data_IF_355812870388
#
_entry.id   IF_355812870388
#
_cell.length_a   1.000
_cell.length_b   1.000
_cell.length_c   1.000
_cell.angle_alpha   90.00
_cell.angle_beta   90.00
_cell.angle_gamma   90.00
#
_symmetry.space_group_name_H-M   'P 1'
#
loop_
_entity.id
_entity.type
_entity.pdbx_description
1 polymer ?
#
# COMPACT_ATOMS: atom_id res chain seq x y z
N UNK A 1 -30.44 -2.30 -21.76
CA UNK A 1 -29.81 -3.65 -21.90
C UNK A 1 -30.30 -4.57 -22.82
N UNK A 2 -30.96 -4.23 -23.73
CA UNK A 2 -30.98 -4.81 -25.24
C UNK A 2 -29.23 -4.75 -25.94
N UNK A 3 -28.66 -3.54 -26.20
CA UNK A 3 -27.68 -3.78 -27.01
C UNK A 3 -26.47 -4.11 -26.52
N UNK A 4 -26.71 -4.19 -24.95
CA UNK A 4 -25.52 -5.24 -23.94
C UNK A 4 -25.79 -6.88 -24.73
N UNK A 5 -27.08 -7.02 -24.88
CA UNK A 5 -27.63 -8.41 -24.65
C UNK A 5 -27.00 -8.73 -26.61
N UNK A 6 -27.47 -8.03 -27.29
CA UNK A 6 -26.98 -8.47 -28.61
C UNK A 6 -25.57 -8.62 -28.79
N UNK A 7 -25.21 -7.11 -27.84
CA UNK A 7 -23.38 -7.34 -28.37
C UNK A 7 -22.53 -8.92 -27.83
N UNK A 8 -23.73 -8.92 -26.40
CA UNK A 8 -22.84 -10.46 -26.11
C UNK A 8 -23.22 -11.99 -26.68
N UNK A 9 -24.16 -11.56 -27.02
CA UNK A 9 -25.01 -12.57 -28.38
C UNK A 9 -23.85 -13.08 -29.22
N UNK A 10 -23.42 -11.80 -29.90
CA UNK A 10 -22.95 -11.98 -30.94
C UNK A 10 -21.27 -12.93 -31.32
N UNK A 11 -21.33 -12.59 -29.58
CA UNK A 11 -19.88 -13.58 -28.84
C UNK A 11 -20.17 -14.54 -28.37
N UNK A 12 -21.09 -15.33 -28.54
CA UNK A 12 -21.80 -17.09 -27.65
C UNK A 12 -21.52 -16.59 -26.35
N UNK A 13 -21.93 -15.06 -25.87
CA UNK A 13 -22.21 -15.01 -24.29
C UNK A 13 -23.43 -14.70 -24.46
N UNK A 14 -24.17 -15.10 -22.72
CA UNK A 14 -25.29 -14.98 -22.08
C UNK A 14 -25.35 -14.08 -21.03
N UNK A 15 -26.19 -13.57 -20.65
CA UNK A 15 -26.14 -12.56 -19.54
C UNK A 15 -27.02 -13.70 -18.74
N UNK A 16 -26.31 -13.58 -16.99
CA UNK A 16 -27.26 -14.22 -16.15
C UNK A 16 -28.36 -13.52 -15.33
N UNK A 17 -29.35 -13.53 -15.60
CA UNK A 17 -30.55 -13.05 -15.54
C UNK A 17 -30.40 -13.30 -13.86
N UNK A 18 -29.95 -13.68 -13.10
CA UNK A 18 -30.12 -13.82 -11.39
C UNK A 18 -28.64 -12.69 -10.80
N UNK A 19 -27.63 -12.69 -11.76
CA UNK A 19 -26.88 -12.05 -11.25
C UNK A 19 -26.85 -10.78 -12.09
N UNK A 20 -27.62 -10.32 -12.57
CA UNK A 20 -27.42 -8.90 -13.66
C UNK A 20 -28.69 -8.31 -12.88
N UNK A 21 -27.92 -6.94 -11.86
CA UNK A 21 -28.67 -6.30 -11.57
C UNK A 21 -28.62 -4.89 -11.98
N UNK A 22 -29.78 -4.04 -12.17
CA UNK A 22 -29.57 -2.89 -12.38
C UNK A 22 -30.04 -2.21 -11.45
N UNK A 23 -29.05 -1.07 -10.64
CA UNK A 23 -28.98 -0.54 -9.43
C UNK A 23 -28.56 0.75 -10.05
N UNK A 24 -29.71 2.10 -9.11
CA UNK A 24 -29.33 3.22 -9.57
C UNK A 24 -28.29 3.89 -8.26
N UNK A 25 -27.07 4.51 -9.47
CA UNK A 25 -25.62 5.25 -8.48
C UNK A 25 -25.76 5.73 -7.38
N UNK A 26 -27.21 6.58 -7.17
CA UNK A 26 -27.36 7.43 -5.54
C UNK A 26 -27.58 5.88 -4.46
N UNK A 27 -28.06 4.53 -4.79
CA UNK A 27 -28.00 3.19 -3.85
C UNK A 27 -26.58 2.76 -3.29
N UNK A 28 -26.01 2.32 -4.98
CA UNK A 28 -24.36 2.34 -5.22
C UNK A 28 -24.29 0.98 -5.16
N UNK A 29 -22.87 0.05 -5.51
CA UNK A 29 -22.88 -1.08 -5.70
C UNK A 29 -21.42 -1.20 -5.05
N UNK A 30 -21.16 -2.63 -4.83
CA UNK A 30 -19.71 -3.19 -4.48
C UNK A 30 -19.21 -3.78 -5.43
N UNK A 31 -17.94 -3.20 -6.01
CA UNK A 31 -17.53 -3.65 -7.07
C UNK A 31 -15.88 -4.04 -6.35
N UNK A 32 -15.20 -5.13 -6.44
CA UNK A 32 -13.96 -5.59 -6.37
C UNK A 32 -13.61 -5.05 -4.74
N UNK A 33 -14.44 -5.22 -3.95
CA UNK A 33 -14.07 -4.99 -2.01
C UNK A 33 -14.52 -3.05 -2.26
N UNK A 34 -14.69 -2.52 -3.24
CA UNK A 34 -15.16 -0.95 -2.93
C UNK A 34 -16.48 -0.84 -3.73
N UNK A 35 -16.72 0.22 -2.41
CA UNK A 35 -18.38 0.32 -2.68
C UNK A 35 -18.42 1.86 -3.82
N UNK A 36 -18.95 1.97 -4.80
CA UNK A 36 -18.82 3.10 -5.80
C UNK A 36 -20.58 3.50 -5.92
N UNK A 37 -20.64 4.78 -5.21
CA UNK A 37 -22.27 5.65 -4.77
C UNK A 37 -21.64 7.14 -5.14
N UNK A 38 -22.90 7.33 -5.59
CA UNK A 38 -23.53 8.85 -5.44
C UNK A 38 -23.67 9.52 -4.62
N UNK A 39 -22.73 10.41 -3.39
CA UNK A 39 -23.36 10.92 -2.83
C UNK A 39 -23.47 12.74 -2.68
N UNK A 40 -24.98 12.98 -2.57
CA UNK A 40 -24.75 14.52 -3.17
C UNK A 40 -24.57 15.20 -3.97
N UNK A 41 -24.79 14.35 -5.21
CA UNK A 41 -23.94 15.07 -6.54
C UNK A 41 -22.83 14.57 -7.17
N UNK A 42 -21.93 13.69 -5.78
CA UNK A 42 -20.59 13.59 -5.95
C UNK A 42 -20.27 11.97 -6.03
N UNK A 43 -19.94 11.46 -7.23
CA UNK A 43 -18.68 10.54 -7.32
C UNK A 43 -18.11 9.57 -6.39
N UNK A 44 -18.53 8.86 -5.16
CA UNK A 44 -17.25 8.68 -4.73
C UNK A 44 -17.14 7.15 -4.61
N UNK A 45 -15.92 6.67 -4.08
CA UNK A 45 -15.23 5.43 -4.07
C UNK A 45 -14.98 4.88 -2.75
N UNK A 46 -15.19 4.17 -2.10
CA UNK A 46 -14.62 4.54 -0.66
C UNK A 46 -14.77 2.82 -0.54
N UNK A 47 -13.76 2.18 0.38
CA UNK A 47 -13.89 0.56 0.83
C UNK A 47 -15.34 0.21 1.56
N UNK A 48 -15.36 -0.89 1.16
CA UNK A 48 -17.18 -1.73 0.77
C UNK A 48 -17.03 -1.90 2.26
N UNK A 49 -18.37 -2.21 3.00
CA UNK A 49 -18.64 -2.54 3.88
C UNK A 49 -18.47 -4.03 4.52
N UNK A 50 -18.16 -4.82 3.65
CA UNK A 50 -17.58 -6.32 3.61
C UNK A 50 -16.46 -6.07 3.62
N UNK A 51 -15.23 -5.68 2.35
CA UNK A 51 -13.99 -5.60 2.51
C UNK A 51 -13.35 -5.14 3.85
N UNK A 52 -13.97 -4.19 4.45
CA UNK A 52 -13.83 -3.60 5.56
C UNK A 52 -13.87 -4.93 6.39
N UNK A 53 -14.79 -5.57 6.83
CA UNK A 53 -15.48 -6.62 7.62
C UNK A 53 -14.65 -8.15 7.77
N UNK A 54 -14.59 -8.32 6.50
CA UNK A 54 -13.56 -9.62 5.84
C UNK A 54 -12.31 -9.34 6.52
N UNK A 55 -11.50 -7.83 6.53
CA UNK A 55 -10.20 -7.33 7.19
C UNK A 55 -10.44 -7.64 8.48
N UNK A 56 -11.04 -6.79 8.98
CA UNK A 56 -11.05 -7.02 10.29
C UNK A 56 -11.07 -8.32 10.98
N UNK A 57 -12.07 -9.61 10.41
CA UNK A 57 -11.98 -10.47 10.81
C UNK A 57 -10.49 -11.43 10.39
N UNK A 58 -9.96 -10.97 9.66
CA UNK A 58 -8.66 -11.83 9.15
C UNK A 58 -7.77 -11.13 10.35
N UNK A 59 -7.81 -10.13 10.97
CA UNK A 59 -6.89 -9.46 11.66
C UNK A 59 -7.20 -10.04 13.01
N UNK A 60 -8.68 -9.84 13.41
CA UNK A 60 -8.93 -10.99 14.96
C UNK A 60 -8.25 -12.43 14.84
N UNK A 61 -8.69 -12.84 13.76
CA UNK A 61 -8.53 -14.31 13.46
C UNK A 61 -6.83 -14.37 14.09
N UNK A 62 -6.12 -13.74 13.25
CA UNK A 62 -4.73 -13.92 13.75
C UNK A 62 -3.99 -13.70 15.03
N UNK A 63 -5.10 -12.65 15.41
CA UNK A 63 -4.66 -12.29 16.87
C UNK A 63 -5.42 -13.11 17.80
N UNK A 64 -6.80 -14.01 17.45
CA UNK A 64 -6.56 -15.33 18.20
C UNK A 64 -5.82 -16.23 18.30
N UNK A 65 -5.35 -16.83 17.20
CA UNK A 65 -3.81 -17.93 16.89
C UNK A 65 -2.77 -17.84 17.77
N UNK A 66 -2.94 -16.38 17.88
CA UNK A 66 -1.64 -16.07 18.26
C UNK A 66 -1.72 -15.37 20.12
N UNK A 67 -2.26 -16.33 20.78
CA UNK A 67 -2.94 -15.86 21.99
C UNK A 67 -1.30 -16.20 22.80
N UNK A 68 -0.86 -16.74 22.57
CA UNK A 68 1.06 -17.09 23.28
C UNK A 68 1.88 -16.19 22.66
N UNK A 69 2.02 -16.00 21.41
CA UNK A 69 2.78 -15.40 20.71
C UNK A 69 3.52 -14.03 21.37
N UNK A 70 4.82 -14.09 21.44
CA UNK A 70 5.22 -12.49 21.68
C UNK A 70 5.28 -11.26 21.13
N UNK A 71 5.06 -9.84 21.21
CA UNK A 71 4.38 -9.30 20.82
C UNK A 71 5.09 -8.84 19.51
N UNK A 72 6.37 -8.90 19.16
CA UNK A 72 7.10 -8.58 18.28
C UNK A 72 6.80 -9.90 16.95
N UNK A 73 6.64 -10.96 17.45
CA UNK A 73 5.73 -11.65 16.44
C UNK A 73 4.76 -11.43 15.87
N UNK A 74 3.78 -11.04 16.66
CA UNK A 74 2.21 -10.73 16.54
C UNK A 74 2.33 -9.04 15.31
N UNK A 75 3.38 -8.58 15.52
CA UNK A 75 3.39 -7.53 14.90
C UNK A 75 3.66 -7.50 13.66
N UNK A 76 4.89 -8.90 13.35
CA UNK A 76 5.32 -9.34 12.37
C UNK A 76 4.17 -10.00 11.13
N UNK A 77 3.10 -10.50 12.22
CA UNK A 77 2.36 -11.27 10.83
C UNK A 77 0.98 -10.05 10.74
N UNK A 78 0.34 -9.26 11.88
CA UNK A 78 0.20 -7.86 11.17
C UNK A 78 0.63 -6.77 9.85
N UNK A 79 1.62 -6.55 10.08
CA UNK A 79 2.17 -5.67 9.72
C UNK A 79 1.98 -5.60 7.67
N UNK A 80 2.22 -7.38 7.36
CA UNK A 80 2.24 -7.06 6.20
C UNK A 80 0.54 -7.60 5.44
N UNK A 81 -0.41 -7.47 6.64
CA UNK A 81 -1.87 -7.78 6.11
C UNK A 81 -2.21 -6.07 6.11
N UNK A 82 -1.74 -5.25 7.48
CA UNK A 82 -2.41 -4.28 7.40
C UNK A 82 -2.30 -3.26 6.20
N UNK A 83 -0.37 -3.07 6.25
CA UNK A 83 0.15 -2.68 4.55
C UNK A 83 -0.23 -3.39 2.99
N UNK A 84 -0.89 -4.48 3.08
CA UNK A 84 -1.60 -5.09 2.00
C UNK A 84 -2.80 -4.19 1.66
N UNK A 85 -3.69 -4.25 2.58
CA UNK A 85 -5.18 -4.16 3.10
C UNK A 85 -5.19 -2.04 2.62
N UNK A 86 -4.34 -1.49 3.26
CA UNK A 86 -4.34 0.13 3.01
C UNK A 86 -3.54 -0.01 1.82
N UNK A 87 -2.58 -0.05 1.45
CA UNK A 87 -1.78 -0.46 -0.51
C UNK A 87 -3.32 -0.63 -1.44
N UNK A 88 -3.88 -1.23 -1.09
CA UNK A 88 -5.16 -1.74 -2.25
C UNK A 88 -6.09 -0.59 -1.95
N UNK A 89 -6.30 -0.14 -1.09
CA UNK A 89 -7.45 1.38 -0.43
C UNK A 89 -6.98 2.12 -0.56
N UNK A 90 -5.75 2.68 -0.77
CA UNK A 90 -5.12 4.09 -0.94
C UNK A 90 -5.47 5.54 -2.20
N UNK A 91 -5.95 4.34 -3.63
CA UNK A 91 -6.33 5.08 -4.36
C UNK A 91 -7.82 5.76 -4.13
N UNK A 92 -8.62 5.10 -3.21
CA UNK A 92 -9.87 6.02 -3.21
C UNK A 92 -10.13 6.67 -1.42
N UNK A 93 -11.57 6.68 -1.81
CA UNK A 93 -11.62 7.57 -0.48
C UNK A 93 -12.05 6.84 0.98
N UNK A 94 -10.53 6.79 1.80
CA UNK A 94 -10.32 5.98 2.75
C UNK A 94 -10.12 6.21 4.30
N UNK A 95 -10.08 7.66 3.90
CA UNK A 95 -9.03 7.87 5.50
C UNK A 95 -9.99 8.10 6.37
N UNK A 96 -10.97 8.40 6.84
CA UNK A 96 -11.97 8.25 7.75
C UNK A 96 -11.93 6.87 8.20
N UNK A 97 -12.00 5.48 7.51
CA UNK A 97 -11.95 4.22 7.18
C UNK A 97 -10.87 3.81 7.85
N UNK A 98 -9.51 4.43 7.54
CA UNK A 98 -8.46 3.87 7.99
C UNK A 98 -8.20 4.38 9.79
N UNK A 99 -9.09 5.19 9.42
CA UNK A 99 -8.84 5.63 11.19
C UNK A 99 -10.15 4.53 12.12
N UNK A 100 -10.83 4.45 11.35
CA UNK A 100 -11.58 3.16 11.65
C UNK A 100 -11.00 1.86 12.15
N UNK A 101 -10.36 1.57 11.19
CA UNK A 101 -9.43 -0.06 10.98
C UNK A 101 -8.54 -0.03 12.34
N UNK A 102 -7.88 1.56 12.36
CA UNK A 102 -6.97 1.36 13.21
C UNK A 102 -7.47 1.11 15.09
N UNK A 103 -8.77 1.98 15.08
CA UNK A 103 -9.28 1.66 16.44
C UNK A 103 -9.91 0.24 16.65
N UNK A 104 -10.40 -0.30 15.49
CA UNK A 104 -10.98 -1.61 15.97
C UNK A 104 -9.66 -2.30 16.02
N UNK A 105 -8.75 -2.35 15.53
CA UNK A 105 -7.16 -3.07 15.53
C UNK A 105 -6.51 -2.86 16.52
N UNK A 106 -6.79 -1.54 17.73
CA UNK A 106 -6.27 -1.15 19.31
C UNK A 106 -7.52 -1.89 20.01
N UNK A 107 -8.77 -1.77 19.80
CA UNK A 107 -9.07 -2.40 20.55
C UNK A 107 -9.20 -4.04 20.75
N UNK A 108 -8.91 -4.78 19.30
CA UNK A 108 -8.37 -6.47 19.54
C UNK A 108 -7.61 -6.67 20.21
N UNK A 109 -6.42 -5.70 19.97
CA UNK A 109 -5.06 -5.71 20.70
C UNK A 109 -5.04 -5.29 21.97
N UNK A 110 -6.11 -4.46 22.50
CA UNK A 110 -5.56 -4.54 23.82
C UNK A 110 -6.54 -5.76 24.72
N UNK A 111 -7.63 -6.27 23.90
CA UNK A 111 -8.32 -7.15 24.84
C UNK A 111 -7.24 -8.38 24.46
N UNK A 112 -6.18 -8.61 23.82
CA UNK A 112 -5.15 -9.58 23.79
C UNK A 112 -4.39 -9.25 24.95
N UNK A 113 -3.58 -8.38 25.25
CA UNK A 113 -2.92 -7.63 26.18
C UNK A 113 -3.66 -7.97 27.64
N UNK A 114 -4.92 -7.64 27.96
CA UNK A 114 -5.33 -7.83 29.31
C UNK A 114 -5.79 -9.28 29.57
N UNK A 115 -6.16 -10.05 28.23
CA UNK A 115 -5.86 -11.78 28.56
C UNK A 115 -4.89 -12.20 29.54
N UNK A 116 -3.99 -11.37 29.03
CA UNK A 116 -2.23 -12.05 28.83
C UNK A 116 -1.98 -11.63 30.70
N UNK A 117 -2.46 -11.08 31.04
CA UNK A 117 -2.28 -10.06 32.41
C UNK A 117 -3.62 -9.93 32.96
N UNK A 118 -3.99 -10.73 33.33
CA UNK A 118 -5.34 -10.94 34.22
C UNK A 118 -5.12 -10.12 35.70
N UNK A 119 -4.09 -10.12 36.22
CA UNK A 119 -3.99 -9.44 37.49
C UNK A 119 -3.11 -8.31 37.26
N UNK A 120 -2.78 -7.80 35.94
CA UNK A 120 -2.22 -6.32 36.14
C UNK A 120 -2.82 -5.28 35.71
N UNK A 121 -2.89 -4.58 36.64
CA UNK A 121 -4.02 -2.95 36.50
C UNK A 121 -3.63 -2.24 34.67
N UNK A 122 -4.74 -1.76 34.25
CA UNK A 122 -4.62 -1.42 33.30
C UNK A 122 -3.62 -0.33 32.64
N UNK A 123 -3.28 0.26 33.41
CA UNK A 123 -1.69 1.55 33.40
C UNK A 123 -0.49 0.19 33.39
N UNK A 124 -0.07 -0.56 33.43
CA UNK A 124 0.78 -1.21 33.39
C UNK A 124 0.50 -2.12 31.86
N UNK A 125 -0.37 -2.53 32.02
CA UNK A 125 -0.93 -2.76 30.79
C UNK A 125 -0.31 -2.45 29.24
N UNK A 126 -0.40 -1.22 29.48
CA UNK A 126 -0.61 0.39 28.79
C UNK A 126 1.02 0.38 28.65
N UNK A 127 1.69 0.91 29.63
CA UNK A 127 3.30 0.70 29.49
C UNK A 127 4.16 -0.20 29.55
N UNK A 128 3.66 -1.72 29.05
CA UNK A 128 4.20 -2.71 28.60
C UNK A 128 4.12 -2.63 27.39
N UNK A 129 3.02 -2.34 26.67
CA UNK A 129 2.48 -2.78 25.32
C UNK A 129 2.68 -1.19 24.10
N UNK A 130 1.95 -0.49 24.85
CA UNK A 130 2.16 1.03 23.83
C UNK A 130 3.55 1.73 24.70
N UNK A 131 3.98 2.22 23.51
CA UNK A 131 5.22 3.34 23.94
C UNK A 131 5.04 4.32 23.24
N UNK A 132 5.69 5.42 23.56
CA UNK A 132 5.99 6.63 22.64
C UNK A 132 6.94 7.01 21.75
N UNK A 133 6.63 6.76 20.88
CA UNK A 133 7.46 6.55 19.72
C UNK A 133 7.35 8.00 18.61
N UNK A 134 8.05 8.47 18.22
CA UNK A 134 8.17 9.49 17.34
C UNK A 134 7.18 11.08 17.98
N UNK A 135 5.86 11.22 17.49
CA UNK A 135 4.61 12.07 17.53
C UNK A 135 3.78 11.76 18.47
N UNK A 136 3.72 9.92 18.11
CA UNK A 136 2.25 9.04 18.89
C UNK A 136 2.74 8.30 20.29
N UNK A 137 1.66 9.10 21.10
CA UNK A 137 2.06 8.66 22.44
C UNK A 137 1.89 7.00 22.88
N UNK A 138 0.33 6.45 21.59
CA UNK A 138 0.05 5.22 21.81
C UNK A 138 0.47 4.49 20.28
N UNK A 139 1.89 3.66 20.79
CA UNK A 139 1.96 3.06 19.13
C UNK A 139 2.51 1.73 19.74
N UNK A 140 1.58 0.89 19.88
CA UNK A 140 1.94 -1.08 19.57
C UNK A 140 3.05 -1.21 18.93
N UNK A 141 4.24 -1.49 19.98
CA UNK A 141 5.75 -1.39 19.58
C UNK A 141 6.66 -2.77 20.63
N UNK A 142 7.52 -2.85 20.30
CA UNK A 142 7.82 -4.08 21.19
C UNK A 142 9.60 -3.88 20.89
N UNK A 143 10.64 -4.17 21.68
CA UNK A 143 11.87 -4.18 21.62
C UNK A 143 12.07 -5.47 20.33
N UNK A 144 12.86 -6.29 19.18
CA UNK A 144 12.58 -7.36 18.12
C UNK A 144 13.24 -7.96 19.34
N UNK A 145 13.06 -9.69 19.35
CA UNK A 145 13.98 -10.45 20.17
C UNK A 145 15.20 -10.76 18.89
N UNK A 146 15.22 -10.63 17.57
CA UNK A 146 15.78 -11.12 16.71
C UNK A 146 15.82 -9.60 15.46
N UNK A 147 17.14 -9.29 15.38
CA UNK A 147 17.18 -7.88 14.68
C UNK A 147 18.16 -8.28 13.60
N UNK A 148 17.39 -8.16 12.15
CA UNK A 148 18.20 -8.42 10.78
C UNK A 148 19.23 -7.48 10.72
N UNK A 149 20.00 -7.33 9.82
CA UNK A 149 21.25 -6.62 9.71
C UNK A 149 21.01 -5.53 8.85
N UNK A 150 19.72 -5.54 8.87
CA UNK A 150 18.93 -3.84 7.80
C UNK A 150 17.80 -3.22 9.13
N UNK A 151 18.25 -3.84 10.49
CA UNK A 151 17.03 -2.60 11.29
C UNK A 151 17.82 -1.88 12.14
N UNK A 152 18.00 -0.84 12.04
CA UNK A 152 18.28 0.26 12.74
C UNK A 152 17.26 0.99 13.55
N UNK A 153 16.29 0.56 14.06
CA UNK A 153 15.75 0.97 15.20
C UNK A 153 15.24 0.28 16.52
N UNK A 154 15.21 0.79 17.35
CA UNK A 154 14.96 0.36 18.77
C UNK A 154 13.61 -0.46 18.96
N UNK A 155 12.62 0.02 18.24
CA UNK A 155 11.60 -0.33 18.07
C UNK A 155 11.01 -1.35 17.30
N UNK A 156 10.44 -2.60 16.86
CA UNK A 156 9.51 -2.96 16.13
C UNK A 156 7.97 -2.68 15.78
N UNK A 157 7.29 -1.49 15.04
CA UNK A 157 5.98 -0.67 15.45
C UNK A 157 4.93 -1.56 14.28
N UNK A 158 3.53 -1.83 15.41
CA UNK A 158 2.86 -1.82 14.20
C UNK A 158 2.48 -0.67 13.55
N UNK A 159 1.79 -1.31 12.34
CA UNK A 159 1.52 0.02 11.14
C UNK A 159 0.68 0.43 11.20
N UNK A 160 0.25 1.59 11.07
CA UNK A 160 -1.20 1.77 11.10
C UNK A 160 -1.57 2.91 9.50
N UNK A 161 -3.20 2.37 9.46
CA UNK A 161 -3.48 2.45 8.46
C UNK A 161 -3.63 4.03 8.09
N UNK A 162 -4.27 4.72 9.08
CA UNK A 162 -4.08 5.70 8.85
C UNK A 162 -2.99 6.97 8.65
N UNK A 163 -1.86 6.33 8.09
CA UNK A 163 -0.66 7.21 8.35
C UNK A 163 -0.52 6.42 6.85
N UNK A 164 -0.90 5.70 5.66
CA UNK A 164 -0.99 5.86 4.89
C UNK A 164 -1.50 6.81 3.84
N UNK A 165 -0.67 7.70 3.52
CA UNK A 165 -1.48 8.94 2.12
C UNK A 165 -2.01 8.20 1.19
N UNK A 166 -3.55 9.37 1.06
CA UNK A 166 -4.29 8.89 0.36
C UNK A 166 -3.63 9.71 -0.94
N UNK A 167 -3.85 8.32 -2.77
CA UNK A 167 -3.15 8.88 -3.57
C UNK A 167 -4.45 9.09 -4.34
N UNK A 168 -4.53 10.15 -4.91
CA UNK A 168 -5.67 10.65 -6.29
C UNK A 168 -5.22 9.85 -7.20
N UNK A 169 -6.39 8.71 -7.62
CA UNK A 169 -5.92 9.04 -9.14
C UNK A 169 -6.89 9.92 -10.45
N UNK A 170 -5.73 10.21 -11.08
CA UNK A 170 -5.79 11.08 -11.83
C UNK A 170 -6.45 10.77 -13.34
N UNK A 171 -7.66 10.61 -13.94
CA UNK A 171 -8.18 9.76 -14.93
C UNK A 171 -7.47 10.38 -16.04
N UNK A 172 -7.63 9.20 -16.65
CA UNK A 172 -6.34 9.68 -17.94
C UNK A 172 -8.00 10.28 -19.28
N UNK A 173 -7.52 11.25 -20.16
CA UNK A 173 -8.28 11.89 -20.94
C UNK A 173 -8.78 11.04 -21.80
N UNK A 174 -9.84 10.72 -22.11
CA UNK A 174 -10.90 9.69 -23.02
C UNK A 174 -10.22 9.81 -24.51
N UNK A 175 -9.50 10.71 -25.38
CA UNK A 175 -9.05 10.54 -26.34
C UNK A 175 -7.47 10.07 -26.41
N UNK A 176 -7.14 10.09 -24.90
CA UNK A 176 -5.52 9.58 -25.14
C UNK A 176 -5.08 7.94 -25.21
N UNK A 177 -4.98 7.42 -26.21
CA UNK A 177 -3.94 6.36 -27.04
C UNK A 177 -2.66 6.56 -26.57
N UNK A 178 -2.27 5.43 -25.45
CA UNK A 178 -1.23 5.12 -25.37
C UNK A 178 0.25 4.54 -26.40
N UNK A 179 -0.66 3.87 -27.37
CA UNK A 179 -0.34 4.00 -28.77
C UNK A 179 0.28 4.70 -30.06
N UNK A 180 -0.12 6.11 -29.70
CA UNK A 180 -0.44 7.08 -30.35
C UNK A 180 0.87 8.20 -30.01
N UNK A 181 2.16 7.98 -30.62
CA UNK A 181 2.90 9.20 -30.39
C UNK A 181 3.10 10.60 -30.07
N UNK A 182 1.43 11.05 -30.62
CA UNK A 182 1.07 12.66 -29.98
C UNK A 182 0.96 12.36 -28.54
N UNK A 183 0.43 11.38 -27.88
CA UNK A 183 0.61 11.58 -26.45
C UNK A 183 1.65 10.98 -25.35
N UNK A 184 2.67 10.73 -26.32
CA UNK A 184 4.16 10.23 -25.07
C UNK A 184 4.26 11.00 -24.13
N UNK A 185 3.70 12.71 -24.90
CA UNK A 185 4.57 13.81 -23.37
C UNK A 185 3.56 13.64 -22.46
N UNK A 186 2.10 13.23 -22.44
CA UNK A 186 0.97 13.39 -21.77
C UNK A 186 1.56 12.32 -20.45
N UNK A 187 1.69 11.12 -21.06
CA UNK A 187 1.99 9.94 -20.36
C UNK A 187 3.50 9.83 -19.91
N UNK A 188 4.63 10.65 -19.99
CA UNK A 188 5.56 10.38 -19.89
C UNK A 188 5.32 11.52 -18.24
N UNK A 189 4.31 12.88 -18.90
CA UNK A 189 4.38 13.42 -17.39
C UNK A 189 3.51 12.84 -16.52
N UNK A 190 2.71 12.13 -16.86
CA UNK A 190 1.72 11.49 -16.03
C UNK A 190 2.68 10.35 -14.83
N UNK A 191 3.68 9.70 -15.25
CA UNK A 191 4.49 8.82 -14.75
C UNK A 191 5.55 9.55 -13.95
N UNK A 192 5.88 10.64 -14.59
CA UNK A 192 6.94 11.23 -13.80
C UNK A 192 6.08 12.40 -12.32
N UNK A 193 4.83 12.45 -12.33
CA UNK A 193 4.23 12.84 -11.19
C UNK A 193 3.92 11.60 -10.26
N UNK A 194 3.42 10.05 -10.88
CA UNK A 194 3.14 9.12 -10.60
C UNK A 194 4.78 8.97 -9.14
N UNK A 195 5.63 8.67 -10.00
CA UNK A 195 7.28 8.79 -9.65
C UNK A 195 6.87 9.57 -8.32
N UNK A 196 7.44 11.07 -8.43
CA UNK A 196 7.24 12.29 -7.57
C UNK A 196 6.30 11.84 -6.56
N UNK A 197 5.27 10.97 -6.67
CA UNK A 197 4.59 10.91 -5.67
C UNK A 197 5.38 9.65 -4.35
N UNK A 198 5.48 8.94 -5.03
CA UNK A 198 6.44 7.76 -4.75
C UNK A 198 7.49 7.95 -4.05
N UNK A 199 8.23 8.71 -4.03
CA UNK A 199 9.22 9.20 -3.57
C UNK A 199 9.55 10.33 -2.48
N UNK A 200 8.11 11.13 -2.87
CA UNK A 200 7.89 12.55 -1.93
C UNK A 200 8.19 12.80 -0.79
N UNK A 201 9.02 13.48 -0.32
CA UNK A 201 9.94 13.42 0.89
C UNK A 201 11.20 12.72 0.66
N UNK A 202 11.89 12.86 -0.45
CA UNK A 202 12.73 11.61 -0.63
C UNK A 202 13.82 12.69 -1.61
N UNK A 203 13.87 14.05 -1.11
CA UNK A 203 14.50 15.04 -2.50
C UNK A 203 15.45 14.41 -2.94
N UNK A 204 16.90 13.64 -2.25
CA UNK A 204 17.40 13.40 -3.09
C UNK A 204 17.32 12.36 -4.28
N UNK A 205 16.51 11.78 -3.95
CA UNK A 205 16.22 10.42 -4.85
C UNK A 205 15.42 10.57 -6.24
N UNK A 206 14.69 12.01 -6.34
CA UNK A 206 13.94 12.67 -7.24
C UNK A 206 15.21 13.50 -8.19
N UNK A 207 16.37 13.91 -7.59
CA UNK A 207 17.39 15.05 -8.14
C UNK A 207 18.26 13.41 -8.90
N UNK A 208 18.28 12.74 -8.32
CA UNK A 208 19.01 11.20 -9.23
C UNK A 208 18.41 10.85 -10.00
N UNK A 209 17.51 10.87 -10.14
CA UNK A 209 16.45 10.37 -11.20
C UNK A 209 16.46 11.25 -12.24
N UNK A 210 15.92 12.74 -11.63
CA UNK A 210 16.20 13.68 -12.81
C UNK A 210 17.12 13.61 -13.64
N UNK A 211 17.96 13.73 -12.96
CA UNK A 211 20.05 13.46 -13.14
C UNK A 211 20.24 12.65 -14.06
N UNK A 212 19.50 11.34 -14.15
CA UNK A 212 19.39 10.33 -14.93
C UNK A 212 18.83 10.08 -16.41
N UNK A 213 17.89 11.71 -16.75
CA UNK A 213 17.02 11.54 -17.86
C UNK A 213 15.83 10.38 -17.41
N UNK A 214 15.56 10.25 -16.16
CA UNK A 214 14.31 9.58 -15.43
C UNK A 214 14.74 7.81 -16.47
N UNK A 215 15.70 7.66 -16.83
CA UNK A 215 16.18 5.97 -16.80
C UNK A 215 17.20 5.42 -15.86
N UNK A 216 17.27 4.29 -16.38
CA UNK A 216 17.70 2.86 -15.72
C UNK A 216 19.61 3.47 -16.38
N UNK A 217 20.73 3.66 -15.44
CA UNK A 217 21.77 3.48 -16.09
C UNK A 217 22.44 2.00 -16.98
N UNK A 218 21.55 0.93 -16.70
CA UNK A 218 21.94 -0.31 -16.82
C UNK A 218 21.50 -0.77 -18.23
N UNK A 219 19.98 -0.55 -18.14
CA UNK A 219 19.27 -1.00 -19.46
C UNK A 219 18.73 -0.11 -20.35
N UNK A 220 19.32 1.12 -20.21
CA UNK A 220 18.71 2.29 -20.90
C UNK A 220 17.31 2.37 -20.44
N UNK A 221 16.21 1.81 -20.18
CA UNK A 221 14.93 1.86 -19.59
C UNK A 221 14.07 3.03 -19.25
N UNK A 222 13.02 3.53 -18.98
CA UNK A 222 12.20 4.39 -17.99
C UNK A 222 12.33 3.73 -16.80
N UNK A 223 12.57 4.41 -15.62
CA UNK A 223 12.43 3.71 -14.17
C UNK A 223 10.83 4.48 -13.80
N UNK A 224 10.07 3.65 -13.07
CA UNK A 224 8.56 4.05 -13.16
C UNK A 224 7.90 4.00 -11.62
N UNK A 225 7.14 4.31 -11.66
CA UNK A 225 6.59 3.52 -10.16
C UNK A 225 6.04 2.62 -9.66
N UNK A 226 5.89 1.91 -11.63
CA UNK A 226 5.36 0.26 -11.53
C UNK A 226 6.50 -0.46 -12.30
N UNK A 227 7.79 0.01 -12.10
CA UNK A 227 8.79 -1.19 -12.38
C UNK A 227 9.53 -0.89 -11.36
N UNK A 228 9.60 0.18 -9.92
CA UNK A 228 10.45 0.27 -8.88
C UNK A 228 11.69 0.54 -9.25
N UNK A 229 12.29 0.82 -8.33
CA UNK A 229 13.90 1.19 -8.39
C UNK A 229 14.48 0.55 -7.12
N UNK A 230 15.61 0.59 -7.27
CA UNK A 230 16.76 0.48 -6.59
C UNK A 230 18.02 1.79 -6.43
N UNK A 231 18.44 2.16 -5.08
CA UNK A 231 19.68 2.93 -4.91
C UNK A 231 20.90 1.79 -5.08
N UNK A 232 21.89 1.83 -6.25
CA UNK A 232 23.10 1.85 -6.01
C UNK A 232 24.22 2.33 -6.26
N UNK A 233 25.18 2.17 -4.94
CA UNK A 233 26.51 3.54 -5.05
C UNK A 233 27.65 2.77 -5.76
N UNK A 234 28.18 3.81 -6.34
CA UNK A 234 29.47 3.39 -7.37
C UNK A 234 30.61 3.78 -6.29
N UNK A 235 31.48 3.04 -6.01
CA UNK A 235 32.57 3.09 -5.34
C UNK A 235 33.54 4.14 -6.30
N UNK A 236 33.60 5.39 -6.23
CA UNK A 236 34.89 6.42 -6.58
C UNK A 236 35.42 6.68 -5.53
N UNK A 237 36.37 6.64 -6.00
CA UNK A 237 37.64 7.15 -4.85
C UNK A 237 37.91 8.30 -4.10
N UNK A 238 37.51 8.15 -3.02
CA UNK A 238 37.93 8.58 -1.85
C UNK A 238 36.55 10.30 -1.64
N UNK A 239 35.58 10.57 -2.38
CA UNK A 239 34.34 11.24 -2.38
C UNK A 239 33.09 10.76 -2.18
N UNK A 240 31.98 10.96 -1.29
CA UNK A 240 30.61 10.92 -1.21
C UNK A 240 30.33 9.99 -2.29
N UNK A 241 30.23 8.74 -2.23
CA UNK A 241 29.15 8.06 -3.12
C UNK A 241 28.33 8.68 -4.24
N UNK A 242 28.49 8.57 -5.22
CA UNK A 242 27.05 9.04 -6.01
C UNK A 242 26.46 7.87 -6.16
N UNK A 243 24.80 8.07 -5.95
CA UNK A 243 24.26 6.79 -5.91
C UNK A 243 23.25 7.29 -7.27
N UNK A 244 23.03 6.00 -7.79
CA UNK A 244 22.40 6.02 -8.68
C UNK A 244 20.96 5.06 -8.67
N UNK A 245 19.83 5.23 -9.49
CA UNK A 245 19.02 4.78 -9.39
C UNK A 245 18.77 3.88 -10.32
N UNK A 246 18.58 2.39 -9.92
CA UNK A 246 18.45 1.41 -11.16
C UNK A 246 16.98 0.02 -10.63
N UNK A 247 16.80 0.03 -11.70
CA UNK A 247 15.15 -1.53 -11.37
C UNK A 247 15.98 -2.23 -10.74
N UNK A 248 15.13 -2.86 -10.09
CA UNK A 248 15.12 -4.20 -9.15
C UNK A 248 16.10 -5.67 -9.82
N UNK A 249 15.80 -5.42 -10.76
CA UNK A 249 16.67 -6.59 -11.30
C UNK A 249 17.56 -6.44 -12.36
N UNK A 250 17.92 -5.26 -12.33
CA UNK A 250 19.30 -4.67 -13.06
C UNK A 250 20.40 -4.44 -11.99
N UNK A 251 19.77 -3.68 -10.77
CA UNK A 251 20.53 -4.04 -9.26
C UNK A 251 20.94 -5.17 -8.99
N UNK A 252 20.26 -6.26 -9.10
CA UNK A 252 20.85 -8.08 -9.02
C UNK A 252 21.76 -7.95 -9.84
N UNK A 253 21.60 -8.16 -11.32
CA UNK A 253 23.12 -8.01 -12.11
C UNK A 253 24.11 -7.60 -11.94
N UNK A 254 24.18 -6.10 -11.11
CA UNK A 254 25.32 -5.27 -10.73
C UNK A 254 25.93 -5.96 -9.29
N UNK A 255 25.60 -6.31 -8.88
CA UNK A 255 25.75 -7.71 -7.71
C UNK A 255 26.39 -9.15 -7.83
N UNK A 256 25.21 -10.09 -8.96
CA UNK A 256 25.75 -10.82 -9.26
C UNK A 256 26.47 -11.11 -10.78
N UNK A 257 27.20 -10.72 -11.52
CA UNK A 257 28.10 -10.80 -12.95
C UNK A 257 27.99 -11.85 -13.48
N UNK A 258 27.80 -13.17 -12.65
CA UNK A 258 28.25 -14.56 -13.19
C UNK A 258 26.99 -15.28 -13.37
N UNK A 259 25.96 -15.50 -14.02
CA UNK A 259 24.59 -15.80 -14.58
C UNK A 259 24.75 -15.65 -15.68
N UNK A 260 25.93 -15.57 -16.87
CA UNK A 260 25.44 -15.66 -18.29
C UNK A 260 26.02 -17.03 -18.73
N UNK A 261 25.93 -17.92 -19.09
CA UNK A 261 26.04 -19.08 -19.49
C UNK A 261 25.58 -19.77 -19.78
#
# INVERSE_FOLDING_TARGET
>A
MPLIKDFLAERGLQLSEEKTVITHISDGFDFLGQNIRKYNGKLLIKPSKNAVKAFLKKVRTIVKENKTATQDLLIRKLNPVIRGWVNYHRYVVSADIFGLVDHRIFECLWKWACRRHKRKGRKWIANKYWHHIDNRTWTFAAEPAFRGKDFDEKYLKLEYAANTKIIRFKKITAEANPFDKKWTGYYEERDGERMLNSTKGREKLVKIWNNQKRCCPVCGERITSETGFKTHFIPENNRKWPAIMVHPWCHRNLHEPDYLI
#
